data_IF_294327262141
#
_entry.id   IF_294327262141
#
_cell.length_a   1.000
_cell.length_b   1.000
_cell.length_c   1.000
_cell.angle_alpha   90.00
_cell.angle_beta   90.00
_cell.angle_gamma   90.00
#
_symmetry.space_group_name_H-M   'P 1'
#
loop_
_entity.id
_entity.type
_entity.pdbx_description
1 polymer ?
#
# COMPACT_ATOMS: atom_id res chain seq x y z
N UNK A 1 19.27 4.72 -44.92
CA UNK A 1 19.27 5.59 -43.20
C UNK A 1 19.79 6.75 -43.25
N UNK A 2 19.09 7.92 -43.04
CA UNK A 2 19.91 9.42 -42.55
C UNK A 2 18.98 10.09 -42.04
N UNK A 3 18.00 9.81 -40.84
CA UNK A 3 17.20 10.29 -40.48
C UNK A 3 17.45 11.52 -40.23
N UNK A 4 18.31 12.10 -39.95
CA UNK A 4 19.11 13.73 -39.49
C UNK A 4 18.67 14.91 -40.84
N UNK A 5 17.68 15.44 -40.86
CA UNK A 5 17.41 16.99 -41.75
C UNK A 5 18.45 17.59 -41.86
N UNK A 6 19.01 17.93 -42.68
CA UNK A 6 20.18 18.52 -43.77
C UNK A 6 19.77 20.34 -42.98
N UNK A 7 18.65 20.74 -42.86
CA UNK A 7 18.36 21.89 -42.47
C UNK A 7 18.35 22.40 -41.41
N UNK A 8 19.44 23.51 -41.07
CA UNK A 8 19.11 23.75 -40.02
C UNK A 8 17.37 23.98 -38.62
N UNK A 9 16.86 24.21 -39.63
CA UNK A 9 15.52 24.37 -39.09
C UNK A 9 14.95 22.89 -38.62
N UNK A 10 15.49 21.90 -39.38
CA UNK A 10 14.38 20.64 -38.77
C UNK A 10 15.29 20.06 -37.71
N UNK A 11 16.71 20.23 -37.58
CA UNK A 11 17.45 19.92 -36.16
C UNK A 11 16.61 21.00 -34.70
N UNK A 12 16.21 22.19 -34.89
CA UNK A 12 15.83 22.63 -34.42
C UNK A 12 13.99 22.40 -33.88
N UNK A 13 13.46 22.08 -34.94
CA UNK A 13 11.92 21.28 -34.86
C UNK A 13 12.47 19.94 -34.23
N UNK A 14 12.82 19.30 -34.54
CA UNK A 14 13.80 17.86 -33.44
C UNK A 14 14.11 17.92 -32.18
N UNK A 15 14.79 19.14 -31.95
CA UNK A 15 15.37 19.31 -30.79
C UNK A 15 14.23 19.76 -29.75
N UNK A 16 13.37 20.89 -30.42
CA UNK A 16 11.95 21.15 -29.02
C UNK A 16 11.09 19.86 -29.37
N UNK A 17 10.74 19.03 -30.33
CA UNK A 17 9.75 18.06 -30.24
C UNK A 17 10.65 16.75 -29.35
N UNK A 18 11.66 16.93 -29.48
CA UNK A 18 12.72 15.54 -28.16
C UNK A 18 12.53 16.30 -26.83
N UNK A 19 12.48 17.74 -26.49
CA UNK A 19 12.45 18.50 -25.18
C UNK A 19 11.10 18.15 -25.20
N UNK A 20 9.52 18.38 -25.51
CA UNK A 20 8.20 18.45 -25.42
C UNK A 20 8.28 16.68 -25.09
N UNK A 21 8.76 16.09 -25.32
CA UNK A 21 8.94 14.36 -25.13
C UNK A 21 9.28 14.18 -23.61
N UNK A 22 10.49 14.47 -23.71
CA UNK A 22 11.08 14.28 -22.45
C UNK A 22 10.41 14.95 -21.34
N UNK A 23 9.60 16.42 -21.01
CA UNK A 23 9.11 17.05 -20.40
C UNK A 23 7.68 16.40 -20.04
N UNK A 24 7.45 15.60 -21.44
CA UNK A 24 5.93 15.14 -21.09
C UNK A 24 6.42 13.84 -20.19
N UNK A 25 7.12 12.93 -20.42
CA UNK A 25 7.73 11.92 -19.57
C UNK A 25 7.92 12.19 -18.37
N UNK A 26 8.44 13.11 -18.16
CA UNK A 26 9.05 13.74 -16.73
C UNK A 26 7.54 13.85 -15.77
N UNK A 27 6.54 14.53 -16.72
CA UNK A 27 5.63 14.97 -15.86
C UNK A 27 4.68 13.74 -15.34
N UNK A 28 4.95 12.94 -16.69
CA UNK A 28 3.87 11.35 -16.48
C UNK A 28 4.81 10.75 -14.95
N UNK A 29 5.89 10.16 -14.80
CA UNK A 29 6.46 9.65 -14.24
C UNK A 29 7.01 10.53 -12.65
N UNK A 30 6.61 12.04 -12.66
CA UNK A 30 6.26 12.87 -11.43
C UNK A 30 4.58 12.05 -10.78
N UNK A 31 3.85 12.84 -11.90
CA UNK A 31 2.60 12.20 -11.73
C UNK A 31 2.24 10.80 -11.09
N UNK A 32 2.77 9.65 -11.47
CA UNK A 32 2.94 8.80 -10.81
C UNK A 32 3.28 8.59 -9.71
N UNK A 33 4.50 8.92 -9.78
CA UNK A 33 5.06 8.48 -8.41
C UNK A 33 4.31 10.10 -6.97
N UNK A 34 4.05 10.51 -7.31
CA UNK A 34 2.96 11.53 -6.44
C UNK A 34 1.55 10.56 -6.18
N UNK A 35 1.02 10.10 -6.96
CA UNK A 35 -0.25 9.51 -6.57
C UNK A 35 0.04 8.19 -5.82
N UNK A 36 1.03 7.46 -6.08
CA UNK A 36 1.73 5.71 -5.49
C UNK A 36 2.29 6.57 -4.05
N UNK A 37 2.74 7.66 -3.44
CA UNK A 37 2.63 8.50 -2.28
C UNK A 37 1.98 8.52 -1.56
N UNK A 38 1.02 9.67 -2.57
CA UNK A 38 -0.41 10.25 -1.91
C UNK A 38 -1.75 8.95 -1.50
N UNK A 39 -1.60 7.82 -2.13
CA UNK A 39 -2.40 6.58 -2.15
C UNK A 39 -1.73 6.15 -0.75
N UNK A 40 -0.61 5.41 -0.32
CA UNK A 40 -0.03 5.07 0.57
C UNK A 40 -0.23 6.09 2.18
N UNK A 41 -0.41 6.90 1.93
CA UNK A 41 -0.17 7.90 3.00
C UNK A 41 -1.94 7.73 3.40
N UNK A 42 -2.68 8.12 2.99
CA UNK A 42 -3.72 7.93 2.87
C UNK A 42 -4.72 6.93 3.63
N UNK A 43 -4.20 5.38 3.03
CA UNK A 43 -4.43 3.98 3.45
C UNK A 43 -3.58 4.60 4.79
N UNK A 44 -3.04 4.86 4.88
CA UNK A 44 -2.00 4.69 6.47
C UNK A 44 -2.89 6.01 7.66
N UNK A 45 -3.16 7.02 6.91
CA UNK A 45 -4.17 7.84 7.80
C UNK A 45 -5.59 6.93 7.99
N UNK A 46 -5.89 6.53 7.44
CA UNK A 46 -7.25 5.24 7.16
C UNK A 46 -7.25 4.47 8.09
N UNK A 47 -6.40 3.50 8.55
CA UNK A 47 -5.28 2.99 9.36
C UNK A 47 -5.30 3.10 10.92
N UNK A 48 -5.10 4.06 10.65
CA UNK A 48 -4.85 4.90 12.22
C UNK A 48 -6.12 5.32 12.70
N UNK A 49 -7.01 5.74 11.86
CA UNK A 49 -8.24 6.25 12.55
C UNK A 49 -9.46 4.91 12.31
N UNK A 50 -9.32 3.98 11.36
CA UNK A 50 -9.82 2.88 12.25
C UNK A 50 -9.29 2.28 13.29
N UNK A 51 -7.93 2.07 13.55
CA UNK A 51 -7.60 1.68 14.85
C UNK A 51 -7.92 2.57 16.19
N UNK A 52 -7.98 3.95 15.92
CA UNK A 52 -8.73 4.83 17.07
C UNK A 52 -10.09 4.08 17.94
N UNK A 53 -11.02 4.01 16.74
CA UNK A 53 -12.43 3.92 16.40
C UNK A 53 -12.52 2.49 17.05
N UNK A 54 -11.76 1.51 16.71
CA UNK A 54 -11.68 0.00 16.81
C UNK A 54 -11.28 -0.17 18.75
N UNK A 55 -10.01 0.79 19.22
CA UNK A 55 -9.55 1.22 20.34
C UNK A 55 -11.14 1.91 21.30
N UNK A 56 -11.17 2.46 20.83
CA UNK A 56 -12.39 2.95 21.71
C UNK A 56 -13.64 2.11 21.37
N UNK A 57 -13.99 1.56 20.41
CA UNK A 57 -15.00 0.21 20.53
C UNK A 57 -14.54 -0.71 21.43
N UNK A 58 -13.66 -1.55 21.20
CA UNK A 58 -12.87 -2.34 22.38
C UNK A 58 -12.94 -1.91 23.43
N UNK A 59 -12.78 -0.83 23.99
CA UNK A 59 -13.06 -0.13 25.73
C UNK A 59 -14.26 -0.75 26.35
N UNK A 60 -14.82 -0.48 26.00
CA UNK A 60 -16.61 -0.70 26.33
C UNK A 60 -16.81 -2.36 26.57
N UNK A 61 -15.93 -3.61 25.81
CA UNK A 61 -16.37 -5.17 25.98
C UNK A 61 -15.22 -5.16 26.60
N UNK A 62 -15.73 -6.62 27.38
CA UNK A 62 -14.96 -7.80 28.08
C UNK A 62 -13.53 -8.22 26.63
N UNK A 63 -13.02 -8.88 27.38
CA UNK A 63 -12.32 -9.86 26.90
C UNK A 63 -12.40 -10.48 25.62
N UNK A 64 -13.61 -11.51 26.13
CA UNK A 64 -14.12 -12.36 25.58
C UNK A 64 -15.36 -11.91 24.27
N UNK A 65 -15.76 -10.87 24.90
CA UNK A 65 -16.68 -10.21 23.97
C UNK A 65 -15.93 -9.60 23.07
N UNK A 66 -15.13 -8.89 22.90
CA UNK A 66 -14.07 -8.52 21.74
C UNK A 66 -14.26 -9.28 20.90
N UNK A 67 -13.55 -10.36 20.84
CA UNK A 67 -13.76 -11.47 19.96
C UNK A 67 -14.84 -11.37 18.89
N UNK A 68 -15.71 -11.85 19.72
CA UNK A 68 -16.91 -11.96 19.47
C UNK A 68 -17.52 -10.42 18.17
N UNK A 69 -17.39 -9.48 18.69
CA UNK A 69 -17.37 -8.29 18.31
C UNK A 69 -16.40 -7.84 17.08
N UNK A 70 -15.37 -8.41 16.95
CA UNK A 70 -14.14 -8.44 16.18
C UNK A 70 -14.89 -9.39 14.80
N UNK A 71 -15.36 -10.37 15.27
CA UNK A 71 -15.90 -12.13 14.43
C UNK A 71 -17.30 -11.01 13.60
N UNK A 72 -18.22 -10.17 14.28
CA UNK A 72 -18.97 -9.73 13.55
C UNK A 72 -18.57 -8.69 12.61
N UNK A 73 -17.95 -7.49 12.67
CA UNK A 73 -17.06 -6.63 12.26
C UNK A 73 -16.19 -7.12 11.18
N UNK A 74 -15.72 -7.89 10.98
CA UNK A 74 -14.81 -8.81 10.03
C UNK A 74 -15.55 -8.44 8.35
N UNK A 75 -14.80 -7.57 7.95
CA UNK A 75 -15.33 -7.63 6.93
C UNK A 75 -14.00 -8.32 5.23
N UNK A 76 -14.47 -9.00 4.52
CA UNK A 76 -13.47 -9.83 3.40
C UNK A 76 -12.90 -8.09 2.78
N UNK A 77 -11.78 -7.98 2.76
CA UNK A 77 -10.62 -7.01 2.06
C UNK A 77 -10.82 -5.80 2.90
N UNK A 78 -10.97 -5.73 3.71
CA UNK A 78 -11.28 -4.85 4.74
C UNK A 78 -9.80 -4.41 5.83
N UNK A 79 -10.24 -3.07 6.28
CA UNK A 79 -8.95 -3.41 7.34
C UNK A 79 -9.53 -3.87 9.03
N UNK A 80 -9.26 -5.33 8.81
CA UNK A 80 -9.59 -5.51 10.11
C UNK A 80 -8.89 -6.14 11.41
N UNK A 81 -9.01 -6.27 12.26
CA UNK A 81 -8.29 -6.56 13.52
C UNK A 81 -8.58 -8.05 13.36
N UNK A 82 -7.60 -9.60 13.79
CA UNK A 82 -7.81 -10.60 14.31
C UNK A 82 -6.97 -10.86 15.68
N UNK A 83 -7.43 -11.65 16.48
CA UNK A 83 -7.03 -11.95 18.18
C UNK A 83 -5.67 -12.69 17.50
N UNK A 84 -4.58 -12.17 18.28
CA UNK A 84 -3.36 -13.39 17.74
C UNK A 84 -3.06 -14.76 18.19
N UNK A 85 -4.27 -14.64 19.39
CA UNK A 85 -4.38 -16.34 19.79
C UNK A 85 -5.48 -17.29 18.80
N UNK A 86 -6.38 -16.99 17.93
CA UNK A 86 -7.32 -16.98 16.92
C UNK A 86 -7.29 -17.65 15.85
N UNK A 87 -6.40 -16.53 15.04
CA UNK A 87 -5.70 -16.54 13.97
C UNK A 87 -4.33 -16.89 13.76
N UNK A 88 -3.78 -17.46 13.13
CA UNK A 88 -2.22 -17.46 12.58
C UNK A 88 -2.50 -16.93 11.39
N UNK A 89 -1.60 -15.83 11.09
CA UNK A 89 -1.11 -15.32 9.69
C UNK A 89 -0.27 -16.40 8.93
N UNK A 90 -0.72 -15.77 7.56
CA UNK A 90 0.08 -16.98 6.49
C UNK A 90 1.67 -16.61 6.51
N UNK A 91 1.83 -17.52 5.90
CA UNK A 91 3.29 -17.59 6.04
C UNK A 91 4.54 -16.62 5.18
N UNK A 92 5.38 -16.20 5.97
CA UNK A 92 5.98 -14.71 5.78
C UNK A 92 6.72 -14.86 4.07
N UNK A 93 6.24 -14.48 3.31
CA UNK A 93 6.21 -14.10 1.90
C UNK A 93 7.83 -13.29 1.69
N UNK A 94 8.52 -13.51 0.54
CA UNK A 94 9.72 -12.74 0.84
C UNK A 94 9.21 -11.24 0.63
N UNK A 95 9.46 -10.68 1.59
CA UNK A 95 9.75 -8.75 1.69
C UNK A 95 9.96 -7.98 -0.04
N UNK A 96 8.96 -7.76 -0.92
CA UNK A 96 9.64 -7.17 -2.21
C UNK A 96 8.51 -6.84 -2.87
N UNK A 97 7.97 -6.06 -2.17
CA UNK A 97 6.31 -5.35 -2.57
C UNK A 97 6.51 -3.45 -2.26
N UNK A 98 7.29 -2.55 -3.35
CA UNK A 98 7.31 -1.50 -3.39
C UNK A 98 6.20 -0.75 -2.23
N UNK A 99 5.14 -1.09 -3.03
CA UNK A 99 3.78 -0.23 -2.85
C UNK A 99 3.52 -0.96 -1.01
N UNK A 100 3.72 -1.80 -0.69
CA UNK A 100 4.17 -2.43 0.74
C UNK A 100 4.76 -1.60 1.57
N UNK A 101 6.17 -1.37 1.15
CA UNK A 101 7.20 -0.67 1.93
C UNK A 101 6.49 0.84 2.04
N UNK A 102 6.49 1.65 1.08
CA UNK A 102 5.64 2.79 1.11
C UNK A 102 4.24 3.12 2.26
N UNK A 103 3.54 2.07 2.07
CA UNK A 103 2.58 1.79 3.53
C UNK A 103 3.13 1.54 4.64
N UNK A 104 4.02 0.63 4.65
CA UNK A 104 4.64 0.97 6.35
C UNK A 104 5.51 2.12 7.06
N UNK A 105 6.11 2.73 5.32
CA UNK A 105 6.99 4.39 6.19
C UNK A 105 5.86 5.10 6.57
N UNK A 106 5.03 4.95 5.65
CA UNK A 106 4.06 6.03 5.89
C UNK A 106 3.29 5.68 7.49
N UNK A 107 2.96 4.21 7.51
CA UNK A 107 2.35 4.41 9.03
C UNK A 107 3.57 4.13 10.00
N UNK A 108 5.40 3.96 9.91
CA UNK A 108 5.95 4.62 10.40
C UNK A 108 5.97 5.73 10.67
N UNK A 109 5.68 6.70 9.86
CA UNK A 109 5.75 8.10 10.13
C UNK A 109 4.41 8.53 10.95
N UNK A 110 3.31 7.84 11.29
CA UNK A 110 2.87 8.35 12.81
C UNK A 110 2.91 7.42 13.50
N UNK A 111 4.12 6.84 13.54
CA UNK A 111 4.69 5.99 15.09
C UNK A 111 4.09 4.98 15.18
N UNK A 112 3.81 3.85 14.60
CA UNK A 112 3.65 2.44 13.95
C UNK A 112 5.04 1.64 13.79
N UNK A 113 5.92 1.55 14.69
CA UNK A 113 6.61 0.42 14.51
C UNK A 113 6.41 -0.47 14.69
N UNK A 114 6.47 -1.36 12.77
CA UNK A 114 6.59 -2.98 12.97
C UNK A 114 7.41 -3.71 13.14
N UNK A 115 8.30 -4.64 13.53
CA UNK A 115 9.30 -5.18 13.25
C UNK A 115 9.28 -6.76 13.15
N UNK A 116 8.18 -7.12 12.50
CA UNK A 116 7.54 -8.57 11.51
C UNK A 116 6.02 -8.51 10.83
N UNK A 117 6.17 -7.41 9.92
CA UNK A 117 5.23 -7.48 8.97
C UNK A 117 5.24 -8.70 7.88
N UNK A 118 4.44 -9.49 7.91
CA UNK A 118 3.87 -10.37 6.81
C UNK A 118 3.06 -9.97 6.06
N UNK A 119 3.66 -10.45 4.50
CA UNK A 119 2.75 -10.31 3.46
C UNK A 119 2.05 -11.52 3.13
N UNK A 120 0.91 -11.63 2.24
CA UNK A 120 0.01 -12.08 1.72
C UNK A 120 -0.10 -12.24 0.43
N UNK A 121 -0.11 -12.75 -0.56
CA UNK A 121 0.20 -12.38 -1.69
C UNK A 121 -1.10 -12.83 -2.51
N UNK A 122 -1.87 -14.04 -2.11
CA UNK A 122 -3.00 -14.73 -2.26
C UNK A 122 -3.84 -15.19 -1.55
N UNK A 123 -5.44 -15.04 -1.41
CA UNK A 123 -6.03 -14.52 -2.98
C UNK A 123 -5.53 -13.42 -2.94
N UNK A 124 -5.34 -12.90 -2.15
CA UNK A 124 -5.37 -10.60 -2.54
C UNK A 124 -4.37 -10.54 -1.53
N UNK A 125 -3.63 -8.92 -1.90
CA UNK A 125 -2.52 -8.54 -1.85
C UNK A 125 -3.02 -8.23 -0.23
N UNK A 126 -2.37 -8.76 1.05
CA UNK A 126 -2.62 -7.95 2.60
C UNK A 126 -1.46 -7.84 3.34
N UNK A 127 -1.42 -7.00 4.22
CA UNK A 127 -0.29 -6.87 5.11
C UNK A 127 -0.62 -7.32 6.08
N UNK A 128 -0.33 -8.13 7.11
CA UNK A 128 -0.22 -8.97 8.24
C UNK A 128 0.85 -8.04 9.28
N UNK A 129 0.03 -7.15 10.05
CA UNK A 129 1.24 -6.63 11.14
C UNK A 129 1.39 -7.14 12.61
N UNK A 130 1.67 -7.17 13.15
CA UNK A 130 1.61 -7.61 14.57
C UNK A 130 1.36 -5.95 15.61
N UNK A 131 0.43 -6.09 16.16
CA UNK A 131 0.15 -4.65 17.17
C UNK A 131 -0.48 -5.16 18.23
N UNK A 132 -0.27 -4.68 19.71
CA UNK A 132 -0.54 -4.11 20.55
C UNK A 132 -2.07 -3.44 20.96
N UNK A 133 -3.31 -4.12 21.06
CA UNK A 133 -4.25 -3.17 21.58
C UNK A 133 -4.68 -3.45 23.03
N UNK A 134 -5.01 -2.60 24.39
CA UNK A 134 -5.54 -2.70 25.39
C UNK A 134 -4.62 -3.70 26.00
N UNK A 135 -3.29 -3.82 25.92
CA UNK A 135 -2.21 -4.83 26.49
C UNK A 135 -2.57 -6.34 25.78
N UNK A 136 -3.35 -6.46 24.70
CA UNK A 136 -3.39 -8.24 24.87
C UNK A 136 -2.73 -7.63 23.08
N UNK A 137 -2.27 -9.04 22.47
CA UNK A 137 -1.45 -9.09 20.78
C UNK A 137 -2.60 -8.74 19.99
N UNK A 138 -2.60 -8.54 18.70
CA UNK A 138 -3.62 -8.79 17.80
C UNK A 138 -2.81 -8.95 16.23
N UNK A 139 -2.89 -9.12 15.56
CA UNK A 139 -2.57 -8.58 13.94
C UNK A 139 -3.43 -8.26 13.37
N UNK A 140 -3.22 -6.67 12.83
CA UNK A 140 -3.85 -6.14 12.09
C UNK A 140 -3.69 -6.35 10.45
N UNK A 141 -4.48 -6.64 9.66
CA UNK A 141 -4.78 -6.83 8.37
C UNK A 141 -5.24 -5.62 7.24
N UNK A 142 -4.51 -5.18 6.30
CA UNK A 142 -4.61 -3.84 5.85
C UNK A 142 -4.27 -4.38 4.36
N UNK A 143 -5.51 -4.02 3.39
CA UNK A 143 -5.53 -4.50 2.01
C UNK A 143 -5.05 -3.51 1.27
N UNK A 144 -3.46 -4.16 0.74
CA UNK A 144 -3.16 -3.35 -0.27
C UNK A 144 -3.92 -3.66 -1.52
N UNK A 145 -4.54 -2.60 -1.89
CA UNK A 145 -5.69 -1.93 -3.06
C UNK A 145 -4.86 -3.07 -4.28
N UNK A 146 -5.93 -3.49 -4.94
CA UNK A 146 -5.38 -4.12 -6.49
C UNK A 146 -4.45 -3.82 -6.82
N UNK A 147 -3.41 -4.32 -6.76
CA UNK A 147 -2.06 -3.85 -7.71
C UNK A 147 -2.35 -3.30 -9.27
N UNK A 148 -1.88 -2.37 -8.99
CA UNK A 148 -1.98 -1.64 -10.47
C UNK A 148 -1.94 -2.45 -11.91
N UNK A 149 -2.73 -3.21 -12.48
CA UNK A 149 -2.37 -4.17 -13.50
C UNK A 149 -1.37 -3.65 -14.32
N UNK A 150 -0.01 -5.02 -13.75
CA UNK A 150 1.00 -5.38 -14.50
C UNK A 150 0.72 -5.26 -15.93
N UNK A 151 1.29 -3.82 -17.11
CA UNK A 151 0.91 -3.72 -17.98
C UNK A 151 1.73 -4.28 -18.65
N UNK A 152 1.14 -5.63 -19.20
CA UNK A 152 1.97 -6.36 -19.74
C UNK A 152 3.34 -6.22 -20.03
N UNK A 153 3.84 -6.69 -20.27
CA UNK A 153 5.58 -6.78 -21.40
C UNK A 153 4.38 -7.01 -22.63
N UNK A 154 3.70 -6.10 -23.77
CA UNK A 154 3.03 -6.42 -24.69
C UNK A 154 4.46 -7.75 -25.32
N UNK A 155 4.12 -8.48 -25.74
CA UNK A 155 5.01 -9.85 -26.05
C UNK A 155 5.06 -9.31 -27.90
N UNK A 156 6.32 -9.01 -27.57
CA UNK A 156 6.95 -9.18 -29.32
C UNK A 156 8.22 -9.99 -28.97
#
# INVERSE_FOLDING_TARGET
>A
MRLLPRSLFGRLALLLMSLMLVSQLFTLGLLRFSHQQIEAQQLAEQVIDTLAELETALQGFAPDERVAFLALRHRPYSINLEPAAEVMPPNASPWQHPHAERVLQSLASFGMVVQSARLQIQPKQQIWLPIRMLGEPYWLVIPLGTPPPRMGRTLL
#
